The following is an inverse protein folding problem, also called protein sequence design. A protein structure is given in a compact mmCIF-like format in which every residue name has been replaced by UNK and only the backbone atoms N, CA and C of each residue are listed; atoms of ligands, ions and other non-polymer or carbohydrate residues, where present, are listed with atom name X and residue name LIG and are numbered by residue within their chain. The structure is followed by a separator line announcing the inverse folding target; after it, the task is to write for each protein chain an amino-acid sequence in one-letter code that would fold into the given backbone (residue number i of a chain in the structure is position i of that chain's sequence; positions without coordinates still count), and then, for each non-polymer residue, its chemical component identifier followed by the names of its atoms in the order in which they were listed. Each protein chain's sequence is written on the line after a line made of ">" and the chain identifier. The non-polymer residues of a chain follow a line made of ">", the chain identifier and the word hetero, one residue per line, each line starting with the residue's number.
data_IF_548081195835
#
_entry.id   IF_548081195835
#
_cell.length_a   1.000
_cell.length_b   1.000
_cell.length_c   1.000
_cell.angle_alpha   90.00
_cell.angle_beta   90.00
_cell.angle_gamma   90.00
#
_symmetry.space_group_name_H-M   'P 1'
#
loop_
_entity.id
_entity.type
_entity.pdbx_description
1 polymer ?
#
# COMPACT_ATOMS: atom_id res chain seq x y z
N UNK A 1 22.90 -44.77 -29.62
CA UNK A 1 21.95 -44.73 -29.02
C UNK A 1 21.97 -43.46 -27.71
N UNK A 2 21.45 -42.86 -28.15
CA UNK A 2 21.56 -41.57 -26.74
C UNK A 2 20.67 -41.88 -25.45
N UNK A 3 21.28 -41.94 -24.64
CA UNK A 3 20.43 -42.92 -23.09
C UNK A 3 19.71 -41.81 -22.98
N UNK A 4 18.26 -41.91 -22.52
CA UNK A 4 17.07 -41.18 -21.48
C UNK A 4 17.90 -40.34 -20.48
N UNK A 5 17.02 -38.92 -20.77
CA UNK A 5 18.12 -37.73 -20.05
C UNK A 5 17.78 -38.56 -18.67
N UNK A 6 18.13 -37.70 -17.52
CA UNK A 6 18.45 -38.09 -16.26
C UNK A 6 17.43 -37.08 -15.73
N UNK A 7 16.10 -37.54 -14.94
CA UNK A 7 15.15 -36.87 -14.50
C UNK A 7 15.08 -36.52 -13.17
N UNK A 8 16.02 -37.12 -12.16
CA UNK A 8 17.25 -36.66 -10.27
C UNK A 8 16.91 -35.64 -10.11
N UNK A 9 16.86 -34.33 -10.87
CA UNK A 9 16.45 -33.49 -10.75
C UNK A 9 15.40 -32.57 -10.53
N UNK A 10 14.04 -33.16 -10.97
CA UNK A 10 12.99 -32.72 -11.12
C UNK A 10 11.98 -33.49 -9.85
N UNK A 11 12.21 -34.78 -9.09
CA UNK A 11 11.73 -34.84 -8.47
C UNK A 11 11.62 -34.85 -6.70
N UNK A 12 11.78 -33.69 -6.11
CA UNK A 12 12.13 -32.64 -4.87
C UNK A 12 11.67 -31.48 -4.73
N UNK A 13 10.65 -30.97 -4.18
CA UNK A 13 11.03 -29.23 -4.40
C UNK A 13 11.64 -29.18 -3.16
N UNK A 14 12.87 -28.46 -3.46
CA UNK A 14 14.08 -28.48 -3.03
C UNK A 14 14.01 -27.14 -2.10
N UNK A 15 12.19 -26.97 -2.08
CA UNK A 15 12.07 -25.55 -0.94
C UNK A 15 10.91 -26.27 -0.22
N UNK A 16 10.50 -26.20 0.97
CA UNK A 16 9.51 -26.51 1.82
C UNK A 16 8.00 -25.71 1.18
N UNK A 17 7.38 -26.26 1.09
CA UNK A 17 5.94 -26.15 0.27
C UNK A 17 5.27 -25.56 1.97
N UNK A 18 5.57 -25.09 2.86
CA UNK A 18 4.88 -24.23 3.85
C UNK A 18 5.36 -23.24 3.97
N UNK A 19 7.16 -22.66 3.59
CA UNK A 19 7.41 -21.16 3.51
C UNK A 19 6.15 -20.22 2.93
N UNK A 20 5.39 -20.52 2.42
CA UNK A 20 4.27 -19.21 1.76
C UNK A 20 3.38 -18.84 3.06
N UNK A 21 3.13 -20.32 4.03
CA UNK A 21 2.39 -19.73 4.81
C UNK A 21 2.90 -19.18 6.22
N UNK A 22 4.35 -18.93 6.67
CA UNK A 22 5.07 -18.39 7.28
C UNK A 22 5.15 -16.38 6.74
N UNK A 23 3.72 -16.29 6.02
CA UNK A 23 4.26 -14.90 5.92
C UNK A 23 5.10 -14.37 5.02
N UNK A 24 4.45 -14.13 3.64
CA UNK A 24 5.61 -13.03 2.32
C UNK A 24 5.88 -11.90 3.10
N UNK A 25 6.53 -11.37 1.96
CA UNK A 25 7.64 -10.15 2.51
C UNK A 25 6.92 -8.98 2.59
N UNK A 26 5.36 -9.13 2.51
CA UNK A 26 4.40 -8.19 3.20
C UNK A 26 4.24 -8.07 4.49
N UNK A 27 3.99 -9.15 5.25
CA UNK A 27 4.43 -9.62 6.62
C UNK A 27 5.57 -8.90 7.47
N UNK A 28 6.40 -9.53 6.90
CA UNK A 28 8.25 -8.78 7.18
C UNK A 28 8.05 -6.73 6.80
N UNK A 29 7.18 -6.58 5.62
CA UNK A 29 7.27 -5.63 5.85
C UNK A 29 6.53 -4.60 6.99
N UNK A 30 5.88 -5.08 7.16
CA UNK A 30 4.57 -4.32 8.76
C UNK A 30 5.41 -4.97 9.86
N UNK A 31 5.59 -6.30 9.61
CA UNK A 31 6.79 -6.06 11.34
C UNK A 31 8.08 -5.23 11.21
N UNK A 32 8.60 -5.02 10.09
CA UNK A 32 9.84 -4.19 9.69
C UNK A 32 9.24 -2.49 10.34
N UNK A 33 8.25 -2.62 10.28
CA UNK A 33 7.55 -0.95 10.50
C UNK A 33 7.40 -0.76 11.83
N UNK A 34 7.38 -1.97 12.54
CA UNK A 34 6.94 -1.89 13.98
C UNK A 34 8.52 -1.39 14.69
N UNK A 35 9.62 -2.42 14.33
CA UNK A 35 10.31 -2.45 15.26
C UNK A 35 11.80 -1.81 14.39
N UNK A 36 11.37 -0.77 13.42
CA UNK A 36 12.29 0.14 13.49
C UNK A 36 12.42 1.48 14.13
N UNK A 37 14.04 1.68 14.53
CA UNK A 37 13.92 3.07 15.05
C UNK A 37 13.32 4.16 14.49
N UNK A 38 12.22 5.14 15.16
CA UNK A 38 11.56 5.97 14.75
C UNK A 38 12.34 6.72 13.95
N UNK A 39 12.92 7.38 12.67
CA UNK A 39 13.35 8.21 12.11
C UNK A 39 13.39 9.38 13.10
N UNK A 40 14.19 10.02 13.15
CA UNK A 40 14.11 11.01 14.22
C UNK A 40 13.03 12.56 13.55
N UNK A 41 11.98 12.22 13.95
CA UNK A 41 11.08 13.09 13.55
C UNK A 41 11.15 14.88 13.35
N UNK A 42 11.29 15.54 12.21
CA UNK A 42 11.55 16.73 12.21
C UNK A 42 10.25 17.10 13.54
N UNK A 43 11.26 17.74 13.61
CA UNK A 43 10.50 18.43 15.36
C UNK A 43 9.21 19.26 14.58
N UNK A 44 8.04 18.98 14.61
CA UNK A 44 6.72 19.05 13.91
C UNK A 44 6.26 20.28 14.95
N UNK A 45 6.75 21.60 15.38
CA UNK A 45 6.09 22.82 16.09
C UNK A 45 4.99 22.62 16.67
N UNK A 46 3.56 21.74 16.09
CA UNK A 46 2.42 21.80 16.22
C UNK A 46 2.40 20.57 16.69
N UNK A 47 1.48 19.85 17.18
CA UNK A 47 0.50 18.65 17.61
C UNK A 47 -0.19 17.78 16.96
N UNK A 48 0.03 16.61 16.26
CA UNK A 48 -0.65 16.05 14.94
C UNK A 48 -2.08 16.28 15.40
N UNK A 49 -2.68 16.84 13.87
CA UNK A 49 -4.13 16.77 14.24
C UNK A 49 -5.02 15.63 13.98
N UNK A 50 -6.05 15.24 15.33
CA UNK A 50 -6.15 13.72 15.65
C UNK A 50 -7.29 13.32 14.35
N UNK A 51 -6.97 12.23 13.51
CA UNK A 51 -7.63 11.96 12.42
C UNK A 51 -7.99 10.67 12.51
N UNK A 52 -9.45 10.52 11.91
CA UNK A 52 -10.36 9.37 12.16
C UNK A 52 -10.45 8.65 11.23
N UNK A 53 -9.99 7.51 10.88
CA UNK A 53 -10.66 6.75 9.57
C UNK A 53 -12.11 5.91 9.08
N UNK A 54 -12.23 6.49 8.20
CA UNK A 54 -14.15 6.05 7.03
C UNK A 54 -13.78 5.35 6.34
N UNK A 55 -14.92 4.23 6.68
CA UNK A 55 -15.19 3.67 5.66
C UNK A 55 -16.07 3.23 4.82
N UNK A 56 -16.03 3.72 3.41
CA UNK A 56 -17.51 4.03 2.56
C UNK A 56 -17.55 2.87 1.50
N UNK A 57 -18.94 2.45 0.92
CA UNK A 57 -19.04 1.77 0.00
C UNK A 57 -19.66 2.80 -0.98
N UNK A 58 -18.51 2.99 -1.78
CA UNK A 58 -18.81 3.64 -3.30
C UNK A 58 -19.49 2.81 -4.24
N UNK A 59 -20.13 3.46 -5.31
CA UNK A 59 -20.05 2.69 -6.55
C UNK A 59 -18.85 2.81 -7.19
N UNK A 60 -18.75 1.91 -8.38
CA UNK A 60 -17.39 1.60 -9.00
C UNK A 60 -17.11 2.84 -9.97
N UNK A 61 -18.18 3.45 -10.21
CA UNK A 61 -17.62 4.25 -11.58
C UNK A 61 -17.10 5.73 -10.44
N UNK A 62 -18.05 6.06 -9.18
CA UNK A 62 -17.76 7.15 -8.52
C UNK A 62 -15.68 6.31 -8.23
N UNK A 63 -15.70 5.13 -7.14
CA UNK A 63 -14.30 4.43 -7.25
C UNK A 63 -12.98 4.71 -8.18
N UNK A 64 -14.03 4.39 -9.49
CA UNK A 64 -12.78 4.82 -10.64
C UNK A 64 -12.50 6.32 -10.88
N UNK A 65 -13.38 7.03 -11.25
CA UNK A 65 -12.90 8.61 -11.04
C UNK A 65 -12.16 9.54 -10.22
N UNK A 66 -12.39 9.08 -8.86
CA UNK A 66 -11.50 9.02 -8.20
C UNK A 66 -9.99 8.92 -8.25
N UNK A 67 -9.65 7.39 -8.48
CA UNK A 67 -8.45 6.99 -8.92
C UNK A 67 -7.62 7.93 -10.23
N UNK A 68 -9.07 8.04 -11.46
CA UNK A 68 -8.13 8.86 -12.78
C UNK A 68 -7.60 9.99 -12.04
N UNK A 69 -8.70 10.67 -11.48
CA UNK A 69 -8.40 11.76 -10.79
C UNK A 69 -7.13 12.05 -10.25
N UNK A 70 -6.74 11.66 -9.05
CA UNK A 70 -5.76 11.25 -8.64
C UNK A 70 -4.22 11.41 -9.51
N UNK A 71 -4.48 10.75 -10.25
CA UNK A 71 -3.22 10.07 -11.28
C UNK A 71 -3.02 11.26 -12.45
N UNK A 72 -4.43 11.87 -13.00
CA UNK A 72 -4.01 13.15 -13.34
C UNK A 72 -3.73 14.21 -12.68
N UNK A 73 -4.44 14.88 -11.40
CA UNK A 73 -3.87 15.96 -10.87
C UNK A 73 -2.37 16.05 -10.11
N UNK A 74 -1.86 14.33 -10.12
CA UNK A 74 0.08 14.24 -9.85
C UNK A 74 0.97 15.00 -10.43
N UNK A 75 1.61 15.28 -10.09
CA UNK A 75 2.64 15.95 -11.59
C UNK A 75 4.43 15.30 -10.82
N UNK A 76 5.10 15.65 -11.31
CA UNK A 76 6.66 14.89 -11.07
C UNK A 76 6.91 15.45 -9.80
N UNK A 77 7.03 15.60 -8.68
CA UNK A 77 7.05 15.61 -7.39
C UNK A 77 6.40 15.60 -6.48
N UNK A 78 5.03 15.68 -6.98
CA UNK A 78 3.80 15.99 -6.10
C UNK A 78 2.84 14.75 -6.51
N UNK A 79 2.39 14.18 -5.49
CA UNK A 79 1.66 12.85 -5.79
C UNK A 79 0.28 13.65 -4.92
N UNK A 80 -0.31 13.70 -5.71
CA UNK A 80 -2.20 13.60 -4.86
C UNK A 80 -2.81 12.43 -4.82
N UNK A 81 -3.07 12.15 -3.71
CA UNK A 81 -4.18 11.18 -3.13
C UNK A 81 -5.43 10.79 -3.12
N UNK A 82 -5.97 9.48 -2.82
CA UNK A 82 -7.92 10.05 -3.14
C UNK A 82 -7.94 10.40 -2.20
N UNK A 83 -7.57 10.30 -0.83
CA UNK A 83 -7.80 10.90 0.52
C UNK A 83 -7.78 12.60 0.33
N UNK A 84 -6.75 12.91 -0.39
CA UNK A 84 -6.61 14.33 -0.44
C UNK A 84 -7.85 15.15 -1.37
N UNK A 85 -8.33 14.55 -2.19
CA UNK A 85 -9.31 15.08 -3.04
C UNK A 85 -10.93 14.77 -2.43
N UNK A 86 -11.00 13.85 -1.52
CA UNK A 86 -12.17 13.80 -0.75
C UNK A 86 -11.73 14.76 0.61
N UNK A 87 -10.91 15.11 1.18
CA UNK A 87 -11.04 15.83 1.63
C UNK A 87 -11.23 17.23 1.84
N UNK A 88 -10.21 17.67 0.24
CA UNK A 88 -11.00 18.78 -0.37
C UNK A 88 -12.35 19.22 -0.79
N UNK A 89 -13.02 17.65 -1.13
CA UNK A 89 -13.95 18.30 -1.37
C UNK A 89 -14.95 17.90 -0.23
N UNK A 90 -14.66 17.37 0.91
CA UNK A 90 -15.62 17.49 2.45
C UNK A 90 -15.62 18.79 2.92
N UNK A 91 -14.09 19.49 2.62
CA UNK A 91 -13.95 20.72 3.25
C UNK A 91 -14.61 21.85 2.46
N UNK A 92 -14.81 21.84 1.14
CA UNK A 92 -15.79 22.79 0.19
C UNK A 92 -17.07 22.56 0.67
N UNK A 93 -17.66 20.83 0.24
CA UNK A 93 -18.72 20.63 0.77
C UNK A 93 -19.29 21.81 2.54
N UNK A 94 -18.52 21.03 3.31
CA UNK A 94 -19.26 21.54 4.85
C UNK A 94 -18.54 23.25 5.17
N UNK A 95 -17.79 23.81 4.29
CA UNK A 95 -17.05 24.99 4.58
C UNK A 95 -16.42 25.17 5.66
N UNK A 96 -15.35 24.26 5.56
CA UNK A 96 -14.11 23.87 6.59
C UNK A 96 -12.94 24.28 6.03
N UNK A 97 -12.25 24.82 6.55
CA UNK A 97 -11.00 25.86 6.09
C UNK A 97 -9.89 25.30 6.45
#
# INVERSE_FOLDING_TARGET
>A
MRGKPDLTGIATPLKDPTAFLEGGAGDVADKAHRDAPKPAAPAADEPPVPTVQKLFRMRWDIAKALKDAASAESVPGHRVTETEIVERLLKQHFGIE
#
